data_IF_501955306035
#
_entry.id   IF_501955306035
#
_cell.length_a   1.000
_cell.length_b   1.000
_cell.length_c   1.000
_cell.angle_alpha   90.00
_cell.angle_beta   90.00
_cell.angle_gamma   90.00
#
_symmetry.space_group_name_H-M   'P 1'
#
loop_
_entity.id
_entity.type
_entity.pdbx_description
1 polymer ?
#
# COMPACT_ATOMS: atom_id res chain seq x y z
N UNK A 1 -38.80 12.48 -14.16
CA UNK A 1 -38.51 11.43 -14.14
C UNK A 1 -37.97 10.77 -12.76
N UNK A 2 -38.58 10.14 -12.44
CA UNK A 2 -37.67 9.86 -10.85
C UNK A 2 -36.90 8.47 -11.15
N UNK A 3 -35.54 9.49 -10.48
CA UNK A 3 -34.19 8.32 -10.61
C UNK A 3 -34.28 7.56 -9.31
N UNK A 4 -34.43 6.19 -9.88
CA UNK A 4 -34.03 5.05 -8.93
C UNK A 4 -32.67 5.21 -8.59
N UNK A 5 -32.25 5.15 -7.66
CA UNK A 5 -30.89 4.95 -7.11
C UNK A 5 -30.91 3.38 -6.30
N UNK A 6 -30.35 2.34 -7.11
CA UNK A 6 -29.74 1.42 -6.88
C UNK A 6 -28.89 1.29 -6.30
N UNK A 7 -28.84 1.14 -4.59
CA UNK A 7 -27.82 1.00 -3.74
C UNK A 7 -27.07 -0.34 -4.24
N UNK A 8 -25.85 -0.40 -4.52
CA UNK A 8 -25.22 -2.20 -5.20
C UNK A 8 -24.97 -2.57 -3.80
N UNK A 9 -25.37 -4.00 -3.31
CA UNK A 9 -25.85 -4.20 -1.93
C UNK A 9 -24.55 -4.30 -1.45
N UNK A 10 -23.36 -5.04 -2.07
CA UNK A 10 -21.89 -5.12 -1.94
C UNK A 10 -21.49 -3.56 -1.08
N UNK A 11 -21.64 -2.16 -1.17
CA UNK A 11 -21.33 -1.14 -0.63
C UNK A 11 -21.58 -1.67 0.64
N UNK A 12 -22.88 -2.12 0.67
CA UNK A 12 -23.38 -1.63 2.35
C UNK A 12 -22.50 -2.05 3.84
N UNK A 13 -21.03 -2.89 3.36
CA UNK A 13 -19.51 -3.44 4.20
C UNK A 13 -18.78 -2.18 3.88
N UNK A 14 -19.00 -1.15 3.57
CA UNK A 14 -17.91 -0.11 3.55
C UNK A 14 -18.54 1.34 3.89
N UNK A 15 -17.86 2.13 4.31
CA UNK A 15 -18.58 3.68 4.44
C UNK A 15 -17.88 4.71 3.88
N UNK A 16 -18.17 4.58 2.18
CA UNK A 16 -17.62 5.72 1.71
C UNK A 16 -18.23 6.79 1.39
N UNK A 17 -17.69 8.05 1.07
CA UNK A 17 -17.76 9.15 0.79
C UNK A 17 -18.94 9.27 -0.75
N UNK A 18 -19.30 10.68 -0.24
CA UNK A 18 -20.53 10.79 -1.48
C UNK A 18 -20.73 10.39 -2.62
N UNK A 19 -19.50 10.32 -3.00
CA UNK A 19 -19.61 10.26 -5.11
C UNK A 19 -18.57 8.88 -4.93
N UNK A 20 -19.03 7.55 -5.35
CA UNK A 20 -18.45 6.29 -5.31
C UNK A 20 -17.44 6.54 -6.98
N UNK A 21 -16.47 6.04 -6.85
CA UNK A 21 -16.19 6.57 -8.14
C UNK A 21 -15.51 5.17 -8.87
N UNK A 22 -14.86 4.60 -8.00
CA UNK A 22 -14.75 2.72 -8.08
C UNK A 22 -15.26 1.86 -6.85
N UNK A 23 -16.22 0.94 -7.45
CA UNK A 23 -16.08 -0.70 -6.83
C UNK A 23 -15.73 -1.70 -7.40
N UNK A 24 -14.31 -1.77 -6.92
CA UNK A 24 -13.18 -3.23 -7.58
C UNK A 24 -14.07 -4.25 -6.87
N UNK A 25 -14.68 -5.16 -7.20
CA UNK A 25 -15.18 -6.16 -7.03
C UNK A 25 -14.12 -7.33 -8.19
N UNK A 26 -13.52 -7.74 -7.83
CA UNK A 26 -12.34 -8.98 -8.26
C UNK A 26 -12.77 -9.92 -8.83
N UNK A 27 -13.99 -10.48 -8.27
CA UNK A 27 -14.67 -11.68 -9.33
C UNK A 27 -14.84 -11.59 -10.70
N UNK A 28 -14.99 -9.81 -10.86
CA UNK A 28 -14.95 -9.65 -12.63
C UNK A 28 -13.80 -9.22 -13.32
N UNK A 29 -12.61 -9.23 -12.80
CA UNK A 29 -11.58 -8.92 -12.78
C UNK A 29 -10.13 -8.32 -12.72
N UNK A 30 -9.43 -7.94 -13.01
CA UNK A 30 -8.62 -6.97 -12.16
C UNK A 30 -8.88 -5.26 -12.07
N UNK A 31 -9.93 -5.00 -12.43
CA UNK A 31 -10.62 -3.50 -12.62
C UNK A 31 -9.56 -2.31 -12.31
N UNK A 32 -8.57 -2.99 -13.64
CA UNK A 32 -7.24 -1.83 -13.81
C UNK A 32 -6.06 -1.73 -12.97
N UNK A 33 -6.28 -2.41 -12.02
CA UNK A 33 -5.25 -2.49 -10.90
C UNK A 33 -3.93 -3.70 -12.05
N UNK A 34 -2.89 -3.25 -11.75
CA UNK A 34 -1.45 -4.02 -12.08
C UNK A 34 -0.09 -3.85 -11.42
N UNK A 35 0.92 -4.00 -11.70
CA UNK A 35 2.09 -4.29 -11.01
C UNK A 35 2.64 -3.11 -11.34
N UNK A 36 3.02 -2.40 -10.74
CA UNK A 36 4.26 -1.10 -10.25
C UNK A 36 5.70 -1.50 -11.12
N UNK A 37 5.49 -1.36 -12.49
CA UNK A 37 7.43 -1.38 -12.77
C UNK A 37 7.78 0.54 -12.57
N UNK A 38 9.48 0.28 -12.58
CA UNK A 38 9.73 0.96 -12.58
C UNK A 38 9.71 2.29 -14.40
N UNK A 39 10.34 3.42 -14.52
CA UNK A 39 10.19 3.91 -15.41
C UNK A 39 11.44 3.61 -16.29
N UNK A 40 11.38 2.99 -17.07
CA UNK A 40 12.18 3.14 -18.79
C UNK A 40 12.56 3.76 -19.07
N UNK A 41 13.14 4.76 -19.06
CA UNK A 41 14.29 6.35 -19.59
C UNK A 41 15.21 6.20 -20.41
N UNK A 42 16.03 4.82 -20.29
CA UNK A 42 17.37 4.52 -21.05
C UNK A 42 17.04 3.76 -22.58
N UNK A 43 17.98 3.81 -23.27
CA UNK A 43 18.19 2.53 -24.64
C UNK A 43 17.72 1.43 -24.10
N UNK A 44 17.48 0.37 -25.15
CA UNK A 44 16.29 -0.95 -24.94
C UNK A 44 15.37 -1.17 -23.88
N UNK A 45 14.63 -0.12 -22.96
CA UNK A 45 13.77 -0.09 -22.31
C UNK A 45 14.97 -0.78 -20.94
N UNK A 46 15.76 -0.17 -20.69
CA UNK A 46 16.28 -0.16 -19.23
C UNK A 46 15.61 1.23 -18.23
N UNK A 47 16.10 0.91 -16.82
CA UNK A 47 15.59 1.72 -16.29
C UNK A 47 16.98 2.42 -15.30
N UNK A 48 16.35 4.11 -14.73
CA UNK A 48 17.43 4.77 -14.09
C UNK A 48 18.22 3.61 -13.05
N UNK A 49 19.54 4.40 -12.70
CA UNK A 49 20.21 3.63 -11.72
C UNK A 49 19.82 3.90 -10.57
N UNK A 50 19.61 2.57 -9.39
CA UNK A 50 18.46 2.46 -8.95
C UNK A 50 18.86 1.39 -7.39
N UNK A 51 18.97 1.83 -6.50
CA UNK A 51 19.48 0.98 -5.23
C UNK A 51 18.10 -0.25 -5.35
N UNK A 52 17.27 0.13 -5.96
CA UNK A 52 15.97 -0.56 -5.06
C UNK A 52 15.60 -0.70 -6.72
N UNK A 53 15.69 -2.15 -7.38
CA UNK A 53 15.41 -2.59 -7.91
C UNK A 53 13.77 -3.13 -8.50
N UNK A 54 13.05 -1.79 -8.79
CA UNK A 54 11.63 -2.35 -9.06
C UNK A 54 11.09 -3.26 -9.99
N UNK A 55 12.11 -3.75 -10.79
CA UNK A 55 11.91 -5.03 -12.10
C UNK A 55 11.59 -6.35 -11.46
N UNK A 56 12.14 -6.82 -10.31
CA UNK A 56 12.30 -7.78 -9.73
C UNK A 56 11.18 -8.41 -8.93
N UNK A 57 10.34 -7.35 -8.75
CA UNK A 57 9.09 -7.50 -8.44
C UNK A 57 7.67 -8.56 -8.73
N UNK A 58 6.84 -9.36 -7.83
CA UNK A 58 5.91 -10.35 -8.44
C UNK A 58 5.17 -9.39 -9.05
N UNK A 59 4.50 -10.21 -10.00
CA UNK A 59 3.27 -9.90 -10.87
C UNK A 59 2.12 -10.07 -9.78
N UNK A 60 0.87 -9.08 -10.07
CA UNK A 60 -0.32 -9.36 -9.18
C UNK A 60 -1.28 -9.97 -9.79
N UNK A 61 -2.24 -10.85 -9.26
CA UNK A 61 -2.46 -11.90 -9.42
C UNK A 61 -4.30 -11.88 -9.03
N UNK A 62 -5.15 -12.27 -9.75
CA UNK A 62 -6.53 -12.38 -9.28
C UNK A 62 -6.39 -14.61 -8.67
N UNK A 63 -6.42 -14.06 -7.50
CA UNK A 63 -6.19 -15.61 -6.22
C UNK A 63 -7.62 -15.74 -5.82
N UNK A 64 -8.33 -17.19 -6.01
CA UNK A 64 -9.10 -17.76 -4.70
C UNK A 64 -8.52 -18.11 -3.15
N UNK A 65 -7.43 -17.28 -3.35
CA UNK A 65 -6.47 -17.48 -1.80
C UNK A 65 -6.50 -19.18 -1.44
N UNK A 66 -5.45 -19.49 -2.78
CA UNK A 66 -5.32 -21.02 -1.87
C UNK A 66 -4.36 -21.14 -1.15
N UNK A 67 -4.67 -22.15 -0.35
CA UNK A 67 -3.92 -22.56 0.72
C UNK A 67 -3.48 -24.11 0.66
N UNK A 68 -2.39 -24.45 0.97
CA UNK A 68 -1.64 -25.89 1.48
C UNK A 68 -2.79 -27.35 1.83
N UNK A 69 -3.48 -26.85 2.46
CA UNK A 69 -4.32 -27.89 3.31
C UNK A 69 -5.91 -27.42 3.08
N UNK A 70 -6.12 -26.19 2.82
CA UNK A 70 -7.51 -25.39 2.12
C UNK A 70 -7.27 -25.39 1.02
N UNK A 71 -7.91 -25.67 -0.11
CA UNK A 71 -8.08 -25.81 -1.50
C UNK A 71 -8.23 -24.29 -2.33
N UNK A 72 -9.19 -23.68 -1.60
CA UNK A 72 -9.26 -22.69 -1.78
C UNK A 72 -10.04 -21.68 -0.46
N UNK A 73 -9.78 -20.42 -0.20
CA UNK A 73 -10.69 -20.27 0.69
C UNK A 73 -11.36 -19.14 0.24
N UNK A 74 -11.19 -18.23 -0.89
CA UNK A 74 -11.97 -17.23 -1.53
C UNK A 74 -11.73 -15.96 -0.83
N UNK A 75 -12.23 -14.99 -1.52
CA UNK A 75 -12.62 -13.41 -1.48
C UNK A 75 -13.12 -13.47 -0.06
N UNK A 76 -13.68 -12.28 0.82
CA UNK A 76 -14.53 -12.19 1.74
C UNK A 76 -16.16 -11.92 1.23
N UNK A 77 -16.50 -11.91 0.02
CA UNK A 77 -17.87 -11.85 -0.89
C UNK A 77 -17.51 -13.00 -1.83
N UNK A 78 -17.06 -13.59 -2.10
CA UNK A 78 -16.72 -14.12 -3.69
C UNK A 78 -15.26 -14.97 -3.77
N UNK A 79 -15.28 -15.12 -5.19
CA UNK A 79 -14.11 -16.44 -5.24
C UNK A 79 -12.91 -15.95 -5.71
N UNK A 80 -12.95 -14.19 -6.46
CA UNK A 80 -11.39 -13.77 -6.28
C UNK A 80 -10.91 -12.83 -5.26
N UNK A 81 -10.14 -12.44 -5.25
CA UNK A 81 -9.21 -11.21 -4.56
C UNK A 81 -8.20 -11.14 -5.13
N UNK A 82 -7.62 -9.78 -5.37
CA UNK A 82 -6.24 -9.10 -5.83
C UNK A 82 -5.14 -9.74 -4.52
N UNK A 83 -4.39 -10.88 -5.20
CA UNK A 83 -2.96 -11.40 -3.97
C UNK A 83 -2.30 -10.37 -5.05
N UNK A 84 -1.12 -9.93 -3.75
CA UNK A 84 0.00 -9.30 -3.98
C UNK A 84 1.24 -9.75 -3.09
N UNK A 85 2.07 -10.13 -3.82
CA UNK A 85 3.13 -11.09 -3.52
C UNK A 85 4.57 -10.75 -3.70
N UNK A 86 5.40 -11.15 -3.07
CA UNK A 86 6.41 -10.95 -2.57
C UNK A 86 7.55 -12.05 -3.06
N UNK A 87 9.11 -12.51 -3.70
CA UNK A 87 9.39 -13.57 -3.33
C UNK A 87 10.16 -13.81 -2.17
N UNK A 88 10.49 -15.04 -2.47
CA UNK A 88 11.06 -14.97 -0.65
C UNK A 88 12.78 -14.58 -0.61
N UNK A 89 13.08 -13.41 -0.32
CA UNK A 89 14.17 -12.60 -0.61
C UNK A 89 14.18 -11.89 0.54
N UNK A 90 13.60 -11.85 1.89
CA UNK A 90 14.02 -11.07 2.92
C UNK A 90 14.88 -10.77 3.20
N UNK A 91 15.77 -9.53 3.92
CA UNK A 91 16.42 -8.84 4.08
C UNK A 91 16.72 -8.07 5.47
N UNK A 92 17.88 -7.46 6.13
CA UNK A 92 17.83 -6.93 7.13
C UNK A 92 17.05 -5.43 7.00
N UNK A 93 16.00 -5.57 8.10
CA UNK A 93 15.09 -3.86 8.10
C UNK A 93 15.97 -2.98 8.07
N UNK A 94 16.93 -2.49 8.32
CA UNK A 94 17.60 -1.41 8.44
C UNK A 94 18.40 -1.27 6.93
N UNK A 95 18.47 -2.07 6.11
CA UNK A 95 18.59 -2.11 4.70
C UNK A 95 17.69 -1.94 3.31
N UNK A 96 18.11 -1.13 1.99
CA UNK A 96 17.44 -0.94 1.47
C UNK A 96 16.55 -2.27 1.04
N UNK A 97 15.24 -2.26 1.00
CA UNK A 97 14.47 -3.40 0.24
C UNK A 97 15.34 -4.02 -0.97
N UNK A 98 15.63 -5.52 -0.37
CA UNK A 98 16.03 -6.53 -1.80
C UNK A 98 15.21 -7.18 -3.02
N UNK A 99 15.40 -6.95 -3.78
CA UNK A 99 14.99 -7.36 -4.97
C UNK A 99 14.34 -8.90 -4.88
N UNK A 100 12.98 -8.14 -5.16
CA UNK A 100 11.81 -9.59 -5.12
C UNK A 100 11.27 -9.22 -3.27
N UNK A 101 11.75 -8.81 -2.56
CA UNK A 101 11.03 -8.85 -1.22
C UNK A 101 9.83 -8.04 -0.84
N UNK A 102 9.10 -6.87 -2.25
CA UNK A 102 8.43 -6.37 -2.39
C UNK A 102 7.47 -6.16 -3.39
N UNK A 103 5.94 -6.20 -3.47
CA UNK A 103 4.92 -6.48 -4.17
C UNK A 103 4.17 -4.83 -4.11
N UNK A 104 4.07 -4.81 -5.20
CA UNK A 104 3.07 -3.69 -5.70
C UNK A 104 1.76 -3.89 -6.50
N UNK A 105 0.30 -3.71 -6.20
CA UNK A 105 -0.56 -2.91 -6.39
C UNK A 105 -1.17 -1.81 -6.99
N UNK A 106 -0.93 -1.14 -8.46
CA UNK A 106 -1.36 0.15 -8.34
C UNK A 106 -2.74 0.40 -9.31
N UNK A 107 -3.57 1.23 -8.96
CA UNK A 107 -4.38 1.12 -9.98
C UNK A 107 -4.35 3.19 -10.54
N UNK A 108 -4.32 2.99 -12.10
CA UNK A 108 -3.95 4.30 -12.33
C UNK A 108 -5.20 5.18 -12.63
N UNK A 109 -5.55 6.11 -11.97
CA UNK A 109 -7.00 7.16 -12.05
C UNK A 109 -6.46 8.66 -12.50
N UNK A 110 -7.50 9.53 -12.98
CA UNK A 110 -7.28 11.11 -12.81
C UNK A 110 -8.49 11.22 -12.34
N UNK A 111 -8.41 12.36 -11.29
CA UNK A 111 -8.94 13.42 -10.21
C UNK A 111 -10.61 13.52 -11.02
N UNK A 112 -11.65 12.84 -10.62
CA UNK A 112 -13.08 13.45 -10.91
C UNK A 112 -13.45 14.55 -9.94
N UNK A 113 -13.83 15.24 -11.03
CA UNK A 113 -14.59 16.71 -10.03
C UNK A 113 -13.32 17.41 -9.24
N UNK A 114 -13.77 18.29 -8.44
CA UNK A 114 -12.55 19.20 -7.71
C UNK A 114 -13.21 18.82 -6.26
N UNK A 115 -12.87 17.09 -6.00
CA UNK A 115 -13.24 16.48 -4.79
C UNK A 115 -12.31 17.80 -3.53
N UNK A 116 -12.93 17.90 -2.24
CA UNK A 116 -12.21 18.13 -1.33
C UNK A 116 -11.59 16.90 -0.28
N UNK A 117 -12.17 15.85 -0.36
CA UNK A 117 -11.63 14.53 0.25
C UNK A 117 -11.51 13.48 -1.00
N UNK A 118 -10.85 12.40 -0.30
CA UNK A 118 -10.39 11.50 -1.30
C UNK A 118 -10.70 10.25 0.00
N UNK A 119 -11.42 9.07 -0.44
CA UNK A 119 -10.94 7.76 0.92
C UNK A 119 -11.03 6.53 -0.29
N UNK A 120 -9.77 5.60 0.37
CA UNK A 120 -10.16 4.18 -0.17
C UNK A 120 -10.39 3.49 0.90
N UNK A 121 -10.64 1.95 0.55
CA UNK A 121 -11.60 1.44 1.56
C UNK A 121 -11.10 0.08 1.05
N UNK A 122 -10.96 -1.03 1.61
CA UNK A 122 -10.49 -2.40 1.07
C UNK A 122 -11.10 -3.51 2.46
N UNK A 123 -11.97 -4.52 2.24
CA UNK A 123 -11.19 -5.69 2.99
C UNK A 123 -10.00 -6.29 2.47
N UNK A 124 -9.07 -6.85 3.11
CA UNK A 124 -7.50 -7.47 3.19
C UNK A 124 -7.57 -8.35 4.24
N UNK A 125 -6.61 -9.00 3.72
CA UNK A 125 -6.06 -10.26 4.77
C UNK A 125 -4.82 -10.72 3.91
N UNK A 126 -3.70 -10.72 5.26
CA UNK A 126 -2.18 -11.37 5.16
C UNK A 126 -1.56 -12.63 5.29
N UNK A 127 -1.00 -13.26 5.08
CA UNK A 127 -0.28 -14.62 5.07
C UNK A 127 1.00 -14.93 4.51
N UNK A 128 2.13 -15.29 5.01
CA UNK A 128 3.08 -16.38 4.27
C UNK A 128 2.50 -17.62 3.57
N UNK A 129 3.46 -17.69 2.32
CA UNK A 129 3.01 -19.06 1.87
C UNK A 129 3.54 -19.80 2.86
N UNK A 130 2.51 -21.16 3.00
CA UNK A 130 2.41 -22.85 3.30
C UNK A 130 3.43 -23.38 3.15
N UNK A 131 4.75 -22.80 3.05
CA UNK A 131 6.15 -24.09 2.91
C UNK A 131 6.72 -24.67 3.75
N UNK A 132 6.36 -24.03 5.09
CA UNK A 132 7.20 -24.42 6.43
C UNK A 132 6.38 -24.28 7.51
N UNK A 133 6.76 -24.93 9.04
CA UNK A 133 6.16 -25.06 10.05
C UNK A 133 5.85 -23.90 10.47
N UNK A 134 5.24 -23.66 11.43
CA UNK A 134 4.82 -22.00 12.16
C UNK A 134 3.59 -21.09 11.41
N UNK A 135 3.02 -20.64 12.36
CA UNK A 135 2.30 -19.17 11.77
C UNK A 135 2.62 -18.16 10.65
N UNK A 136 3.97 -17.84 11.02
CA UNK A 136 4.74 -17.31 10.02
C UNK A 136 4.37 -15.54 10.01
N UNK A 137 3.99 -15.09 11.05
CA UNK A 137 3.47 -13.87 11.10
C UNK A 137 4.65 -13.49 11.25
N UNK A 138 5.62 -12.99 11.66
CA UNK A 138 7.18 -12.77 11.85
C UNK A 138 7.53 -12.84 10.52
N UNK A 139 7.56 -13.64 9.33
CA UNK A 139 7.98 -13.42 7.97
C UNK A 139 7.04 -12.16 7.44
N UNK A 140 6.09 -11.32 7.74
CA UNK A 140 5.71 -10.55 7.19
C UNK A 140 6.31 -9.18 7.54
N UNK A 141 7.23 -8.52 6.78
CA UNK A 141 7.37 -7.11 7.71
C UNK A 141 6.45 -6.12 7.51
N UNK A 142 6.03 -5.67 6.32
CA UNK A 142 4.57 -4.66 6.37
C UNK A 142 4.31 -4.88 5.04
N UNK A 143 2.69 -4.60 5.72
CA UNK A 143 1.76 -4.01 4.39
C UNK A 143 1.31 -2.48 4.41
N UNK A 144 0.94 -1.92 3.18
CA UNK A 144 0.65 -0.28 3.42
C UNK A 144 0.02 0.03 1.94
N UNK A 145 -0.66 0.96 2.09
CA UNK A 145 -1.30 1.90 1.27
C UNK A 145 -0.32 3.14 0.65
N UNK A 146 -0.59 3.65 -0.16
CA UNK A 146 -0.63 5.04 -0.50
C UNK A 146 -1.71 5.89 -1.66
N UNK A 147 -1.42 6.94 -1.77
CA UNK A 147 -1.86 7.19 -2.82
C UNK A 147 -0.77 8.36 -3.57
N UNK A 148 -0.92 8.56 -4.87
CA UNK A 148 0.31 8.79 -5.67
C UNK A 148 -0.72 10.08 -6.19
N UNK A 149 -0.69 11.30 -5.27
CA UNK A 149 -1.44 12.72 -5.78
C UNK A 149 -0.80 13.49 -6.45
N UNK A 150 -1.39 14.20 -7.82
CA UNK A 150 -0.75 15.72 -8.37
C UNK A 150 -1.98 16.73 -8.38
N UNK A 151 -1.99 17.51 -7.94
CA UNK A 151 -2.30 18.85 -7.76
C UNK A 151 -2.03 19.90 -8.88
N UNK A 152 -2.39 21.19 -9.09
CA UNK A 152 -1.40 22.71 -10.21
C UNK A 152 -0.14 22.47 -9.71
N UNK A 153 -0.16 22.66 -8.55
CA UNK A 153 1.22 22.91 -7.97
C UNK A 153 1.65 21.87 -7.03
N UNK A 154 1.32 21.02 -6.54
CA UNK A 154 2.68 20.00 -5.94
C UNK A 154 1.78 18.88 -6.46
N UNK A 155 3.06 17.61 -6.37
CA UNK A 155 2.45 16.30 -5.98
C UNK A 155 3.59 15.83 -5.07
N UNK A 156 2.52 14.82 -4.33
CA UNK A 156 2.64 14.47 -2.85
C UNK A 156 1.90 12.87 -2.48
N UNK A 157 2.39 12.33 -2.04
CA UNK A 157 1.80 10.90 -1.25
C UNK A 157 1.65 10.64 -0.20
N UNK A 158 0.57 10.55 0.31
CA UNK A 158 -0.61 10.77 1.56
C UNK A 158 -0.54 9.19 1.62
N UNK A 159 0.46 8.49 2.49
CA UNK A 159 -0.02 6.97 2.71
C UNK A 159 0.52 6.59 4.46
N UNK A 160 0.53 5.39 4.10
CA UNK A 160 0.12 4.38 5.99
C UNK A 160 0.92 3.22 5.55
N UNK A 161 1.66 2.72 6.87
CA UNK A 161 2.14 1.08 6.76
C UNK A 161 1.69 0.91 8.12
N UNK A 162 1.34 -0.70 8.04
CA UNK A 162 1.82 -1.34 9.35
C UNK A 162 2.88 -2.01 9.16
N UNK A 163 3.72 -1.89 10.38
CA UNK A 163 4.93 -2.17 10.82
C UNK A 163 4.78 -3.52 11.70
N UNK A 164 4.10 -4.94 10.70
CA UNK A 164 4.22 -5.99 11.55
C UNK A 164 5.41 -6.86 12.16
N UNK A 165 7.00 -6.95 11.47
CA UNK A 165 7.99 -7.48 11.72
C UNK A 165 8.95 -7.14 11.56
N UNK A 166 9.88 -7.06 12.40
CA UNK A 166 11.57 -6.40 12.20
C UNK A 166 12.86 -7.48 12.42
N UNK A 167 13.07 -8.06 11.83
CA UNK A 167 14.10 -9.43 11.83
C UNK A 167 13.35 -10.46 12.74
N UNK A 168 12.13 -11.08 12.75
CA UNK A 168 11.79 -12.13 12.61
C UNK A 168 11.07 -11.62 14.38
N UNK A 169 10.70 -10.35 14.62
CA UNK A 169 10.56 -10.02 15.35
C UNK A 169 9.00 -9.06 15.89
N UNK A 170 7.75 -9.31 16.50
CA UNK A 170 6.73 -8.66 16.09
C UNK A 170 6.95 -7.39 17.14
N UNK A 171 6.43 -6.15 15.72
CA UNK A 171 6.08 -4.73 16.15
C UNK A 171 4.95 -4.72 16.67
N UNK A 172 4.31 -4.60 15.31
CA UNK A 172 2.33 -4.58 15.43
C UNK A 172 2.18 -3.37 15.61
N UNK A 173 2.60 -2.32 14.55
CA UNK A 173 2.28 -0.88 14.81
C UNK A 173 2.35 -0.24 13.34
N UNK A 174 1.67 1.09 13.51
CA UNK A 174 0.97 1.61 11.70
C UNK A 174 2.68 3.36 12.01
N UNK A 175 2.80 3.26 10.71
CA UNK A 175 3.46 4.88 10.56
C UNK A 175 2.69 4.62 9.13
N UNK A 176 3.17 6.62 9.10
CA UNK A 176 2.45 7.34 7.97
C UNK A 176 3.09 7.69 6.99
N UNK A 177 3.76 7.84 6.50
CA UNK A 177 4.44 8.61 5.14
C UNK A 177 4.62 10.20 5.55
N UNK A 178 5.48 10.47 5.67
CA UNK A 178 6.16 11.69 5.28
C UNK A 178 7.89 11.84 5.86
N UNK A 179 8.58 12.59 4.55
CA UNK A 179 9.66 12.99 4.49
C UNK A 179 10.22 13.53 6.53
N UNK A 180 11.33 12.64 7.02
CA UNK A 180 11.94 13.55 7.74
C UNK A 180 12.57 15.02 8.08
N UNK A 181 12.49 16.18 8.87
CA UNK A 181 12.89 17.02 8.55
C UNK A 181 15.02 16.45 8.22
N UNK A 182 15.48 17.68 7.33
CA UNK A 182 16.40 17.72 6.91
C UNK A 182 17.04 15.83 6.07
N UNK A 183 16.37 15.36 5.44
CA UNK A 183 16.74 14.39 4.76
C UNK A 183 17.24 15.40 3.61
N UNK A 184 18.25 14.69 2.58
CA UNK A 184 18.62 15.26 1.58
C UNK A 184 18.48 14.02 0.36
N UNK A 185 18.19 14.75 -0.92
CA UNK A 185 18.32 13.76 -2.09
C UNK A 185 19.72 12.92 -1.98
N UNK A 186 20.87 12.87 -1.29
CA UNK A 186 21.67 12.02 -1.56
C UNK A 186 21.04 11.08 -0.47
N UNK A 187 20.74 11.54 0.87
CA UNK A 187 20.57 10.37 1.77
C UNK A 187 19.36 9.70 1.43
N UNK A 188 18.41 10.15 0.25
CA UNK A 188 17.53 9.64 0.43
C UNK A 188 18.00 8.56 -1.29
N UNK A 189 18.61 8.77 -1.89
CA UNK A 189 19.32 7.88 -2.84
C UNK A 189 19.99 6.70 -2.38
N UNK A 190 20.52 6.57 -0.91
CA UNK A 190 21.74 5.62 -0.57
C UNK A 190 23.05 6.06 -1.37
N UNK A 191 23.14 7.67 -1.28
CA UNK A 191 24.48 7.87 -1.65
C UNK A 191 25.04 7.96 -3.43
N UNK A 192 23.79 6.97 -4.28
CA UNK A 192 23.41 7.49 -5.73
C UNK A 192 23.91 9.03 -5.94
N UNK A 193 24.96 9.39 -6.45
CA UNK A 193 25.16 10.78 -7.29
C UNK A 193 23.92 11.43 -8.24
N UNK A 194 23.75 12.27 -8.37
CA UNK A 194 23.12 12.57 -9.40
C UNK A 194 21.39 11.51 -9.45
N UNK A 195 20.98 11.07 -8.20
CA UNK A 195 20.27 9.88 -8.24
C UNK A 195 18.47 10.42 -8.45
N UNK A 196 17.90 9.65 -9.21
CA UNK A 196 16.75 9.86 -9.84
C UNK A 196 15.66 10.03 -8.77
N UNK A 197 15.66 9.83 -7.81
CA UNK A 197 14.38 9.16 -6.80
C UNK A 197 14.14 10.31 -6.05
N UNK A 198 13.34 11.42 -5.40
CA UNK A 198 12.79 12.38 -5.12
C UNK A 198 11.93 12.53 -3.61
N UNK A 199 13.09 12.80 -2.92
CA UNK A 199 11.89 12.59 -1.72
C UNK A 199 10.77 13.30 -1.51
N UNK A 200 9.97 12.01 -1.06
CA UNK A 200 8.40 12.46 -1.10
C UNK A 200 7.80 12.15 -1.75
N UNK A 201 8.16 11.59 -2.89
CA UNK A 201 7.49 11.35 -4.18
C UNK A 201 8.12 9.43 -5.06
N UNK A 202 9.27 9.78 -5.03
CA UNK A 202 9.67 8.57 -5.35
C UNK A 202 11.17 7.34 -4.37
N UNK A 203 11.05 6.25 -4.48
CA UNK A 203 10.09 5.57 -4.21
C UNK A 203 9.59 5.71 -2.80
N UNK A 204 8.48 4.87 -1.51
CA UNK A 204 8.04 5.26 -0.53
C UNK A 204 9.28 4.37 0.63
N UNK A 205 10.00 3.83 -0.28
CA UNK A 205 10.86 3.21 0.42
C UNK A 205 12.34 3.21 0.30
N UNK A 206 12.74 4.68 -0.09
CA UNK A 206 14.18 5.21 0.18
C UNK A 206 13.93 5.84 1.41
N UNK A 207 15.24 6.60 1.23
CA UNK A 207 16.12 6.97 2.65
C UNK A 207 16.38 5.42 3.96
N UNK A 208 17.00 6.19 4.70
CA UNK A 208 17.44 5.45 5.76
C UNK A 208 16.46 4.65 6.89
N UNK A 209 16.90 3.70 6.85
CA UNK A 209 15.97 2.39 8.04
C UNK A 209 16.30 2.22 9.35
N UNK A 210 15.90 2.37 10.09
CA UNK A 210 15.99 3.09 11.39
C UNK A 210 15.88 1.00 12.38
N UNK A 211 16.73 1.28 13.28
CA UNK A 211 16.45 -0.04 14.05
C UNK A 211 15.46 -0.21 14.33
N UNK A 212 14.60 1.06 15.04
CA UNK A 212 13.32 0.89 15.29
C UNK A 212 12.18 0.78 14.72
N UNK A 213 12.59 0.20 13.50
CA UNK A 213 11.20 0.11 12.17
C UNK A 213 11.08 1.66 11.52
N UNK A 214 11.43 2.67 12.15
CA UNK A 214 10.91 3.88 11.49
C UNK A 214 12.02 4.13 10.21
N UNK A 215 11.71 5.31 9.47
CA UNK A 215 12.71 5.26 8.45
C UNK A 215 12.47 6.89 7.75
N UNK A 216 13.42 7.44 7.08
CA UNK A 216 13.39 9.00 6.44
C UNK A 216 12.06 9.49 6.24
N UNK A 217 11.61 8.03 5.16
CA UNK A 217 10.09 8.12 5.14
C UNK A 217 8.86 7.85 5.53
N UNK A 218 9.07 7.47 6.47
CA UNK A 218 8.32 6.80 7.46
C UNK A 218 8.06 7.25 9.07
N UNK A 219 6.93 7.73 9.44
CA UNK A 219 6.87 8.35 11.16
C UNK A 219 5.77 7.85 11.71
N UNK A 220 5.96 7.19 12.66
CA UNK A 220 5.25 6.76 13.68
C UNK A 220 3.62 7.41 13.90
N UNK A 221 2.36 6.71 13.67
CA UNK A 221 1.34 6.97 13.98
C UNK A 221 1.03 7.26 15.56
N UNK A 222 0.46 8.16 16.04
CA UNK A 222 0.36 8.24 17.75
C UNK A 222 -0.40 7.03 17.76
N UNK A 223 -0.42 6.73 18.58
CA UNK A 223 -0.96 5.61 19.37
C UNK A 223 -1.90 4.32 18.34
N UNK A 224 -0.53 4.65 17.31
CA UNK A 224 -0.88 3.15 16.10
C UNK A 224 -0.98 1.86 16.90
N UNK A 225 -0.32 1.73 18.18
CA UNK A 225 -0.19 0.33 18.08
C UNK A 225 -1.68 -0.37 17.92
N UNK A 226 -1.16 -1.62 17.39
CA UNK A 226 -2.50 -2.82 16.51
C UNK A 226 -2.03 -3.91 16.53
N UNK A 227 -2.72 -4.63 17.74
CA UNK A 227 -2.71 -6.38 17.45
C UNK A 227 -3.74 -6.67 16.13
N UNK A 228 -3.32 -6.82 14.97
CA UNK A 228 -4.69 -7.21 14.16
C UNK A 228 -5.00 -8.70 14.25
N UNK A 229 -6.06 -9.33 13.23
CA UNK A 229 -6.33 -10.61 13.50
C UNK A 229 -5.76 -11.43 12.27
N UNK A 230 -4.93 -12.31 13.28
CA UNK A 230 -3.90 -13.14 12.50
C UNK A 230 -4.59 -14.16 12.78
N UNK A 231 -4.29 -14.96 12.05
CA UNK A 231 -4.36 -16.52 11.46
C UNK A 231 -4.52 -17.79 12.76
N UNK A 232 -5.24 -18.59 13.65
CA UNK A 232 -5.20 -19.28 14.34
C UNK A 232 -4.20 -20.62 14.14
N UNK A 233 -4.59 -21.39 12.98
CA UNK A 233 -3.79 -22.26 11.94
C UNK A 233 -3.09 -21.33 10.88
N UNK A 234 -2.13 -21.99 10.29
CA UNK A 234 -1.66 -21.69 8.98
C UNK A 234 -2.25 -21.74 7.78
N UNK A 235 -3.33 -22.57 7.76
CA UNK A 235 -4.81 -22.60 6.75
C UNK A 235 -5.42 -21.47 6.41
N UNK A 236 -5.58 -21.06 7.28
CA UNK A 236 -6.70 -19.73 7.57
C UNK A 236 -6.17 -18.89 7.09
N UNK A 237 -7.33 -17.77 6.69
CA UNK A 237 -6.91 -16.22 6.57
C UNK A 237 -8.72 -15.27 7.30
N UNK A 238 -8.22 -14.33 7.38
CA UNK A 238 -9.49 -13.23 8.12
C UNK A 238 -9.32 -11.73 7.22
N UNK A 239 -10.50 -11.95 7.14
CA UNK A 239 -10.81 -10.24 6.36
C UNK A 239 -10.81 -9.23 7.33
N UNK A 240 -9.97 -8.26 7.13
CA UNK A 240 -10.03 -6.86 7.91
C UNK A 240 -10.42 -6.13 7.01
N UNK A 241 -10.87 -4.96 7.26
CA UNK A 241 -11.02 -4.06 7.44
C UNK A 241 -10.34 -3.03 6.82
N UNK A 242 -9.79 -1.82 5.90
CA UNK A 242 -9.19 -0.61 5.54
C UNK A 242 -10.08 0.47 5.09
N UNK A 243 -9.47 1.54 5.75
CA UNK A 243 -9.89 3.08 5.43
C UNK A 243 -8.76 3.73 5.56
N UNK A 244 -8.12 4.54 4.06
CA UNK A 244 -7.99 5.57 4.67
C UNK A 244 -8.79 6.83 3.89
N UNK A 245 -8.93 8.14 4.47
CA UNK A 245 -9.17 9.31 4.55
C UNK A 245 -8.19 10.57 4.28
N UNK A 246 -8.47 11.47 2.90
CA UNK A 246 -7.28 12.34 3.03
C UNK A 246 -7.81 13.82 2.56
N UNK A 247 -7.83 15.04 3.03
CA UNK A 247 -8.47 16.00 2.43
C UNK A 247 -7.50 16.61 1.53
N UNK A 248 -7.55 17.01 0.07
CA UNK A 248 -6.48 17.20 -0.53
C UNK A 248 -6.81 18.75 -1.15
N UNK A 249 -7.98 19.72 -0.23
CA UNK A 249 -7.72 20.75 -0.42
C UNK A 249 -6.70 21.38 -0.09
N UNK A 250 -6.66 21.14 2.03
CA UNK A 250 -5.53 21.26 2.48
C UNK A 250 -4.66 20.53 3.00
N UNK A 251 -3.91 19.29 2.02
CA UNK A 251 -3.34 18.20 1.51
C UNK A 251 -2.87 17.68 3.00
N UNK A 252 -3.66 16.78 3.82
CA UNK A 252 -3.64 16.31 5.31
C UNK A 252 -4.34 15.31 5.26
N UNK A 253 -3.65 14.30 6.29
CA UNK A 253 -4.48 13.57 6.49
C UNK A 253 -5.56 13.46 7.59
N UNK A 254 -6.55 12.62 7.18
CA UNK A 254 -8.06 12.88 8.21
C UNK A 254 -7.81 11.74 9.06
N UNK A 255 -8.22 10.66 8.79
CA UNK A 255 -8.35 9.47 9.34
C UNK A 255 -7.67 8.02 8.73
N UNK A 256 -7.35 7.10 9.20
CA UNK A 256 -7.04 6.18 9.41
C UNK A 256 -8.21 4.83 9.99
N UNK A 257 -8.61 3.69 9.48
CA UNK A 257 -8.89 3.02 10.33
C UNK A 257 -8.72 1.63 9.62
N UNK A 258 -8.18 1.03 10.78
CA UNK A 258 -8.30 -0.76 10.27
C UNK A 258 -8.75 -1.76 11.73
N UNK A 259 -9.46 -2.40 10.75
CA UNK A 259 -10.76 -3.52 11.99
C UNK A 259 -11.57 -2.18 12.45
N UNK A 260 -11.63 -2.48 13.93
CA UNK A 260 -12.45 -1.73 14.74
C UNK A 260 -11.61 -0.77 15.42
N UNK A 261 -10.38 -0.21 14.94
CA UNK A 261 -9.14 0.68 15.92
C UNK A 261 -9.53 2.28 14.36
N UNK A 262 -10.15 3.08 15.24
CA UNK A 262 -9.73 4.43 14.22
C UNK A 262 -9.23 5.37 14.86
N UNK A 263 -7.79 5.65 13.76
CA UNK A 263 -6.90 6.81 14.49
C UNK A 263 -7.52 8.43 13.77
N UNK A 264 -7.51 9.43 14.60
CA UNK A 264 -7.84 10.62 14.47
C UNK A 264 -5.89 11.32 13.27
N UNK A 265 -6.23 11.50 11.93
CA UNK A 265 -4.76 11.45 11.58
C UNK A 265 -4.45 13.54 11.52
N UNK A 266 -5.87 14.28 11.56
CA UNK A 266 -5.58 15.40 11.30
C UNK A 266 -4.64 16.12 12.23
N UNK A 267 -3.99 17.23 11.50
CA UNK A 267 -2.70 17.73 11.62
C UNK A 267 -1.28 17.32 11.31
N UNK A 268 -1.14 15.94 10.50
CA UNK A 268 -0.48 15.01 9.56
C UNK A 268 -0.67 15.89 8.47
N UNK A 269 0.41 16.33 7.60
CA UNK A 269 0.77 16.39 6.30
C UNK A 269 1.89 15.59 5.52
N UNK A 270 1.89 14.86 4.25
CA UNK A 270 2.40 14.65 3.16
C UNK A 270 3.31 15.30 2.74
N UNK A 271 4.76 15.24 2.73
CA UNK A 271 5.55 15.50 1.98
C UNK A 271 4.87 16.44 0.69
N UNK A 272 5.24 18.09 0.27
CA UNK A 272 5.23 18.24 -0.79
C UNK A 272 6.04 18.44 -1.91
N UNK A 273 6.14 17.71 -2.54
CA UNK A 273 7.41 18.56 -4.10
C UNK A 273 7.18 18.54 -5.00
N UNK A 274 7.40 19.44 -6.04
CA UNK A 274 7.29 19.84 -7.28
C UNK A 274 6.70 18.92 -8.18
N UNK A 275 5.32 19.07 -8.97
CA UNK A 275 4.54 18.59 -9.76
C UNK A 275 4.99 18.35 -11.03
N UNK A 276 5.01 17.02 -11.74
CA UNK A 276 5.70 16.77 -13.09
C UNK A 276 5.05 16.79 -14.21
N UNK A 277 5.58 17.20 -15.33
CA UNK A 277 4.44 17.57 -16.71
C UNK A 277 3.52 16.99 -16.51
N UNK A 278 2.21 17.17 -17.56
CA UNK A 278 1.72 16.34 -17.95
C UNK A 278 0.77 15.48 -17.42
N UNK A 279 1.01 15.69 -16.26
CA UNK A 279 -0.09 14.26 -14.95
C UNK A 279 -0.43 15.26 -13.72
N UNK A 280 -0.97 16.44 -14.34
CA UNK A 280 -1.65 17.37 -13.40
C UNK A 280 -2.93 16.20 -12.95
N UNK A 281 -3.67 16.66 -12.13
CA UNK A 281 -4.97 15.64 -11.48
C UNK A 281 -4.68 13.93 -11.35
N UNK A 282 -3.34 13.36 -11.20
CA UNK A 282 -2.92 12.31 -10.92
C UNK A 282 -3.69 11.77 -9.83
N UNK A 283 -4.35 10.72 -9.44
CA UNK A 283 -5.04 10.07 -8.28
C UNK A 283 -4.44 8.64 -8.49
N UNK A 284 -3.32 7.70 -8.17
CA UNK A 284 -3.36 6.43 -8.27
C UNK A 284 -3.29 6.08 -6.80
N UNK A 285 -4.24 5.12 -6.67
CA UNK A 285 -3.87 4.49 -4.87
C UNK A 285 -2.95 3.00 -5.40
N UNK A 286 -1.82 2.86 -4.41
CA UNK A 286 -1.56 1.97 -4.46
C UNK A 286 -1.36 0.83 -3.06
N UNK A 287 -0.81 -0.53 -3.40
CA UNK A 287 -1.18 -0.97 -2.12
C UNK A 287 0.04 -2.01 -2.25
N UNK A 288 0.65 -2.29 -1.06
CA UNK A 288 1.67 -3.23 -1.05
C UNK A 288 1.80 -3.58 -0.02
N UNK A 289 2.79 -5.18 0.20
CA UNK A 289 3.59 -5.63 0.71
C UNK A 289 4.80 -5.96 1.05
N UNK A 290 5.24 -6.15 2.36
CA UNK A 290 7.07 -6.71 2.35
C UNK A 290 7.62 -7.74 3.25
N UNK A 291 8.05 -8.86 2.59
CA UNK A 291 8.86 -9.79 3.33
C UNK A 291 9.72 -9.46 4.22
N UNK A 292 9.79 -9.62 5.78
CA UNK A 292 10.88 -9.86 6.72
C UNK A 292 11.78 -10.72 6.25
N UNK A 293 11.58 -11.80 6.11
CA UNK A 293 12.24 -13.32 6.07
C UNK A 293 12.45 -13.81 4.29
N UNK A 294 13.40 -14.89 4.62
CA UNK A 294 13.61 -15.99 3.51
C UNK A 294 12.04 -16.85 2.94
N UNK A 295 10.52 -16.31 3.06
CA UNK A 295 9.81 -16.42 2.50
C UNK A 295 8.68 -15.80 2.10
N UNK A 296 8.11 -15.86 0.80
CA UNK A 296 7.08 -15.49 0.03
C UNK A 296 6.25 -15.04 1.13
N UNK A 297 5.56 -13.66 1.30
CA UNK A 297 4.40 -13.59 1.44
C UNK A 297 3.16 -12.63 0.72
N UNK A 298 1.78 -12.88 1.19
CA UNK A 298 0.54 -11.90 0.31
C UNK A 298 -0.17 -11.55 1.25
N UNK A 299 -0.50 -10.52 0.42
CA UNK A 299 -1.80 -9.49 0.74
C UNK A 299 -2.64 -9.98 -0.41
N UNK A 300 -3.81 -10.13 0.29
CA UNK A 300 -5.01 -10.26 -0.62
C UNK A 300 -5.85 -9.28 -0.07
N UNK A 301 -6.38 -8.92 -0.89
CA UNK A 301 -7.44 -7.28 -1.42
C UNK A 301 -8.98 -7.50 -1.97
N UNK A 302 -9.66 -7.64 -0.82
CA UNK A 302 -11.15 -7.57 -1.70
C UNK A 302 -12.22 -6.51 -1.96
N UNK A 303 -12.77 -6.17 -2.80
CA UNK A 303 -13.99 -4.92 -2.98
C UNK A 303 -13.05 -4.00 -2.44
N UNK A 304 -12.78 -3.17 -3.33
CA UNK A 304 -11.58 -1.94 -3.42
C UNK A 304 -12.65 -0.82 -3.84
N UNK A 305 -12.87 0.42 -2.95
CA UNK A 305 -13.86 1.46 -3.19
C UNK A 305 -13.08 2.10 -3.08
N UNK A 306 -13.08 3.19 -4.02
CA UNK A 306 -12.52 4.71 -4.12
C UNK A 306 -13.70 5.57 -4.33
N UNK A 307 -13.73 6.78 -3.49
CA UNK A 307 -14.75 7.06 -3.38
C UNK A 307 -14.32 8.98 -2.83
N UNK A 308 -15.23 10.21 -3.12
CA UNK A 308 -14.93 11.56 -3.01
C UNK A 308 -15.96 12.29 -2.19
N UNK A 309 -15.57 13.25 -1.32
CA UNK A 309 -16.80 14.24 -1.11
C UNK A 309 -16.36 15.53 -1.47
#
# INVERSE_FOLDING_TARGET
MQKFLSYERGLGRFKPLANVICYDDFDNGFNGWLDLTPNYVEENYESFDSVVDLSSWAPNQLSSASMRFASSHGSMDGTYSLKVSTAPTGGPHTEPPRDGSMGHAIKRLSRYGNPKLIQIEAWYSYTPVQDREGKGEEDIRAIGFFFDVQDSEYRYMPGVRYVNSLGGKLVKKWQYYQVAEGVTPEDWNFGVKDGWCVPGVDNQWYGRRFEDGSADGYQWVPGGEQDLVYNESPDKINWMYFRLTVDIEKREYVELQSGDHVMDMRGIKPTLTEGYASIDNLINPIFFIETDSERSVNLYLDSVVYSTE
#
